data_IF_904337931674
#
_entry.id   IF_904337931674
#
_cell.length_a   1.000
_cell.length_b   1.000
_cell.length_c   1.000
_cell.angle_alpha   90.00
_cell.angle_beta   90.00
_cell.angle_gamma   90.00
#
_symmetry.space_group_name_H-M   'P 1'
#
loop_
_entity.id
_entity.type
_entity.pdbx_description
1 polymer ?
#
# COMPACT_ATOMS: atom_id res chain seq x y z
N UNK A 1 20.84 -6.58 -4.86
CA UNK A 1 20.58 -5.99 -2.96
C UNK A 1 21.84 -5.00 -3.03
N UNK A 2 21.29 -3.83 -3.16
CA UNK A 2 21.92 -2.74 -2.98
C UNK A 2 21.72 -2.18 -1.20
N UNK A 3 22.74 -2.43 -0.76
CA UNK A 3 23.11 -2.12 0.83
C UNK A 3 22.79 -0.29 0.27
N UNK A 4 22.09 0.28 1.02
CA UNK A 4 22.12 1.72 1.14
C UNK A 4 22.71 2.16 2.81
N UNK A 5 23.50 2.94 2.67
CA UNK A 5 24.17 3.22 4.36
C UNK A 5 23.64 4.86 4.72
N UNK A 6 22.36 4.98 4.78
CA UNK A 6 22.16 6.13 5.76
C UNK A 6 21.88 6.14 7.36
N UNK A 7 22.36 7.21 7.24
CA UNK A 7 22.60 7.86 9.05
C UNK A 7 21.58 7.74 9.52
N UNK A 8 21.09 7.22 10.42
CA UNK A 8 20.12 7.26 11.50
C UNK A 8 19.85 8.46 12.54
N UNK A 9 18.99 9.28 12.69
CA UNK A 9 19.38 9.71 13.93
C UNK A 9 19.32 9.89 15.34
N UNK A 10 20.58 9.61 15.89
CA UNK A 10 20.68 9.17 17.46
C UNK A 10 19.65 9.26 18.37
N UNK A 11 18.85 8.74 19.47
CA UNK A 11 17.97 8.64 20.55
C UNK A 11 18.43 9.76 20.85
N UNK A 12 19.57 9.87 21.63
CA UNK A 12 20.04 11.20 22.43
C UNK A 12 19.87 12.68 21.68
N UNK A 13 20.41 12.43 20.29
CA UNK A 13 20.18 13.58 19.95
C UNK A 13 19.53 14.21 20.02
N UNK A 14 18.43 12.88 19.06
CA UNK A 14 16.81 13.44 18.69
C UNK A 14 15.71 14.33 20.26
N UNK A 15 16.22 13.43 21.29
CA UNK A 15 16.03 14.10 22.51
C UNK A 15 16.27 15.44 22.84
N UNK A 16 17.83 15.75 22.83
CA UNK A 16 18.05 16.80 22.95
C UNK A 16 17.66 18.24 22.31
N UNK A 17 17.37 17.97 21.10
CA UNK A 17 16.52 18.72 20.25
C UNK A 17 15.55 18.85 20.56
N UNK A 18 14.25 18.26 21.07
CA UNK A 18 13.18 17.93 21.03
C UNK A 18 12.85 19.05 22.70
N UNK A 19 14.03 18.95 23.39
CA UNK A 19 14.62 19.58 24.76
C UNK A 19 15.21 20.80 24.54
N UNK A 20 15.65 21.26 23.60
CA UNK A 20 16.13 22.38 23.59
C UNK A 20 17.47 22.27 24.29
N UNK A 21 17.80 21.15 24.65
CA UNK A 21 19.51 21.15 25.51
C UNK A 21 20.22 20.81 24.53
N UNK A 22 21.43 21.10 25.10
CA UNK A 22 23.11 20.75 24.86
C UNK A 22 22.92 19.12 24.09
N UNK A 23 23.48 18.84 22.86
CA UNK A 23 23.35 17.36 21.98
C UNK A 23 24.06 16.78 22.38
N UNK A 24 24.27 15.40 22.79
CA UNK A 24 25.51 14.82 23.24
C UNK A 24 26.31 14.48 21.70
N UNK A 25 28.03 14.79 21.75
CA UNK A 25 28.60 14.44 21.35
C UNK A 25 28.85 13.00 20.75
N UNK A 26 28.03 11.93 20.60
CA UNK A 26 28.06 11.14 20.13
C UNK A 26 27.60 10.90 18.51
N UNK A 27 28.12 10.10 17.99
CA UNK A 27 28.25 9.73 16.61
C UNK A 27 26.35 8.65 16.48
N UNK A 28 26.01 9.09 15.09
CA UNK A 28 24.66 9.00 14.95
C UNK A 28 24.99 7.07 14.10
N UNK A 29 24.31 6.18 14.76
CA UNK A 29 24.09 4.86 14.49
C UNK A 29 23.56 4.68 13.04
N UNK A 30 24.80 4.37 12.19
CA UNK A 30 24.45 3.75 10.91
C UNK A 30 23.65 2.58 10.58
N UNK A 31 22.60 3.07 9.99
CA UNK A 31 21.49 1.68 9.65
C UNK A 31 21.50 1.01 8.16
N UNK A 32 22.07 -0.26 8.26
CA UNK A 32 21.98 -1.02 6.87
C UNK A 32 20.49 -0.99 6.49
N UNK A 33 20.17 -0.89 5.73
CA UNK A 33 18.75 -0.97 5.18
C UNK A 33 19.13 -1.48 3.47
N UNK A 34 18.00 -2.60 3.55
CA UNK A 34 17.71 -3.19 1.96
C UNK A 34 16.32 -2.21 1.70
N UNK A 35 16.36 -2.46 0.04
CA UNK A 35 15.33 -1.55 -0.73
C UNK A 35 14.21 -3.00 -0.44
N UNK A 36 14.34 -4.24 0.19
CA UNK A 36 13.18 -5.25 0.13
C UNK A 36 13.67 -6.25 0.54
N UNK A 37 12.83 -6.83 1.26
CA UNK A 37 12.75 -8.01 2.52
C UNK A 37 11.53 -8.71 2.35
N UNK A 38 11.32 -9.86 2.76
CA UNK A 38 10.12 -10.83 3.34
C UNK A 38 9.44 -10.04 4.77
N UNK A 39 8.51 -10.34 4.45
CA UNK A 39 7.14 -9.47 5.45
C UNK A 39 5.84 -10.89 5.69
N UNK A 40 5.77 -11.72 6.74
CA UNK A 40 5.02 -12.74 7.32
C UNK A 40 3.88 -12.46 7.64
N UNK A 41 2.60 -12.38 7.00
CA UNK A 41 1.51 -12.05 7.76
C UNK A 41 0.15 -13.09 7.86
N UNK A 42 0.04 -13.54 9.27
CA UNK A 42 -1.04 -14.11 9.21
C UNK A 42 -2.07 -13.69 9.94
N UNK A 43 -3.24 -13.86 8.47
CA UNK A 43 -4.86 -13.87 8.74
C UNK A 43 -6.17 -15.19 9.06
N UNK A 44 -6.34 -14.99 10.19
CA UNK A 44 -6.91 -15.88 10.59
C UNK A 44 -8.66 -15.13 10.59
N UNK A 45 -9.62 -15.61 9.53
CA UNK A 45 -10.99 -15.34 9.69
C UNK A 45 -11.77 -16.86 9.92
N UNK A 46 -12.91 -15.99 10.34
CA UNK A 46 -14.02 -17.32 11.03
C UNK A 46 -14.66 -17.78 9.04
N UNK A 47 -14.58 -16.86 8.83
CA UNK A 47 -15.23 -16.70 6.98
C UNK A 47 -14.99 -17.10 6.20
N UNK A 48 -13.55 -17.71 6.18
CA UNK A 48 -12.79 -17.19 4.64
C UNK A 48 -12.28 -18.46 4.80
N UNK A 49 -12.01 -19.72 3.66
CA UNK A 49 -11.41 -20.62 3.47
C UNK A 49 -10.15 -19.95 2.85
N UNK A 50 -8.94 -21.12 3.32
CA UNK A 50 -7.50 -20.56 3.21
C UNK A 50 -7.20 -20.76 1.72
N UNK A 51 -7.30 -19.53 1.42
CA UNK A 51 -6.81 -19.96 0.03
C UNK A 51 -4.88 -19.71 0.22
N UNK A 52 -4.66 -21.19 -0.57
CA UNK A 52 -3.39 -21.92 -0.81
C UNK A 52 -1.97 -20.36 -1.50
N UNK A 53 -1.74 -19.83 -1.32
CA UNK A 53 -0.51 -18.78 -1.37
C UNK A 53 0.56 -20.01 -1.89
N UNK A 54 0.73 -19.23 -3.94
CA UNK A 54 1.42 -19.35 -4.75
C UNK A 54 2.67 -18.26 -4.21
N UNK A 55 3.45 -19.14 -4.23
CA UNK A 55 4.77 -18.02 -3.99
C UNK A 55 5.35 -16.79 -4.46
N UNK A 56 5.02 -16.15 -4.33
CA UNK A 56 4.69 -14.68 -5.51
C UNK A 56 6.59 -14.18 -5.41
N UNK A 57 6.53 -13.51 -6.29
CA UNK A 57 7.90 -13.36 -6.45
C UNK A 57 8.34 -12.03 -6.34
N UNK A 58 9.13 -11.43 -5.08
CA UNK A 58 9.58 -10.24 -4.68
C UNK A 58 9.78 -9.31 -5.91
N UNK A 59 8.67 -8.52 -6.05
CA UNK A 59 8.60 -7.68 -7.21
C UNK A 59 9.35 -6.14 -6.24
N UNK A 60 10.50 -5.52 -6.92
CA UNK A 60 10.86 -4.25 -5.81
C UNK A 60 10.39 -3.07 -5.97
N UNK A 61 8.95 -2.79 -6.26
CA UNK A 61 8.10 -2.10 -6.16
C UNK A 61 7.98 -1.19 -4.75
N UNK A 62 8.86 -0.24 -4.66
CA UNK A 62 8.00 0.74 -3.60
C UNK A 62 6.96 1.68 -4.03
N UNK A 63 5.86 1.86 -3.12
CA UNK A 63 4.38 1.87 -3.51
C UNK A 63 3.82 0.85 -4.71
N UNK A 64 2.66 0.35 -4.17
CA UNK A 64 2.07 -1.07 -4.71
C UNK A 64 1.71 0.16 -6.67
N UNK A 65 2.70 -1.59 -7.12
CA UNK A 65 2.36 -1.17 -8.81
C UNK A 65 0.93 -0.55 -9.56
N UNK A 66 1.02 0.13 -10.37
CA UNK A 66 0.39 1.15 -10.60
C UNK A 66 -1.33 -0.21 -11.46
N UNK A 67 -0.40 -0.91 -11.83
CA UNK A 67 -1.63 -2.36 -11.83
C UNK A 67 -1.76 -3.13 -10.87
N UNK A 68 -1.31 -3.05 -9.81
CA UNK A 68 -2.15 -3.66 -8.19
C UNK A 68 -3.08 -2.41 -7.85
N UNK A 69 -2.98 -1.45 -7.98
CA UNK A 69 -3.76 -0.19 -8.00
C UNK A 69 -5.47 -0.51 -8.28
N UNK A 70 -5.38 -0.49 -9.72
CA UNK A 70 -5.81 -1.17 -11.11
C UNK A 70 -6.86 -1.86 -10.35
N UNK A 71 -6.52 -3.07 -10.30
CA UNK A 71 -6.87 -3.86 -9.75
C UNK A 71 -7.77 -3.85 -8.81
N UNK A 72 -7.50 -3.00 -7.80
CA UNK A 72 -8.30 -2.88 -6.63
C UNK A 72 -9.33 -2.26 -6.84
N UNK A 73 -9.07 -0.70 -7.90
CA UNK A 73 -10.52 -0.06 -8.26
C UNK A 73 -11.58 -0.40 -8.79
N UNK A 74 -10.94 -1.80 -9.89
CA UNK A 74 -12.39 -2.01 -10.61
C UNK A 74 -12.68 -3.40 -9.90
N UNK A 75 -12.03 -4.08 -9.27
CA UNK A 75 -12.72 -5.02 -8.32
C UNK A 75 -13.88 -4.31 -7.18
N UNK A 76 -13.33 -3.59 -6.84
CA UNK A 76 -14.32 -2.68 -5.76
C UNK A 76 -15.66 -1.55 -6.23
N UNK A 77 -14.63 -1.06 -7.59
CA UNK A 77 -16.57 -0.57 -8.41
C UNK A 77 -17.20 -1.68 -8.49
N UNK A 78 -17.17 -2.88 -9.26
CA UNK A 78 -17.87 -4.25 -9.76
C UNK A 78 -18.87 -4.45 -8.29
N UNK A 79 -18.01 -4.35 -6.75
CA UNK A 79 -18.72 -5.22 -6.00
C UNK A 79 -20.00 -4.19 -5.44
N UNK A 80 -19.29 -2.77 -5.31
CA UNK A 80 -20.32 -1.33 -4.98
C UNK A 80 -21.28 -1.58 -5.54
N UNK A 81 -21.24 -2.18 -6.92
CA UNK A 81 -22.55 -1.59 -7.85
C UNK A 81 -23.25 -3.18 -7.66
N UNK A 82 -22.88 -4.43 -7.64
CA UNK A 82 -23.43 -5.27 -7.30
C UNK A 82 -24.05 -5.58 -5.85
N UNK A 83 -23.94 -4.62 -5.26
CA UNK A 83 -24.22 -4.47 -3.52
C UNK A 83 -25.16 -3.35 -3.75
N UNK A 84 -25.30 -2.96 -4.75
CA UNK A 84 -26.65 -1.41 -4.89
C UNK A 84 -25.43 -0.39 -4.25
N UNK A 85 -24.86 -0.08 -3.48
CA UNK A 85 -23.85 1.12 -2.89
C UNK A 85 -23.42 2.25 -4.11
N UNK A 86 -24.11 2.28 -4.89
CA UNK A 86 -23.66 2.89 -6.52
C UNK A 86 -22.89 4.55 -6.38
N UNK A 87 -23.40 5.09 -5.15
CA UNK A 87 -22.73 6.47 -4.41
C UNK A 87 -21.40 5.86 -3.93
N UNK A 88 -21.08 4.58 -3.71
CA UNK A 88 -19.80 4.27 -3.06
C UNK A 88 -18.92 4.17 -4.55
N UNK A 89 -19.61 3.37 -5.26
CA UNK A 89 -19.06 3.10 -6.70
C UNK A 89 -18.66 4.27 -7.62
N UNK A 90 -19.70 4.75 -7.53
CA UNK A 90 -19.57 6.52 -7.96
C UNK A 90 -18.00 7.21 -7.23
N UNK A 91 -17.86 7.21 -5.73
CA UNK A 91 -16.71 7.64 -5.18
C UNK A 91 -15.11 6.86 -6.05
N UNK A 92 -15.32 5.49 -5.77
CA UNK A 92 -14.26 4.42 -6.35
C UNK A 92 -14.24 5.00 -7.51
N UNK A 93 -14.66 5.03 -8.84
CA UNK A 93 -14.81 5.62 -10.02
C UNK A 93 -14.28 7.33 -9.92
N UNK A 94 -14.42 7.97 -9.29
CA UNK A 94 -13.67 9.41 -9.58
C UNK A 94 -12.07 9.41 -9.12
N UNK A 95 -12.09 8.18 -7.94
CA UNK A 95 -10.79 8.12 -7.46
C UNK A 95 -9.58 7.19 -8.76
N UNK A 96 -10.39 6.32 -9.37
CA UNK A 96 -9.61 5.40 -10.43
C UNK A 96 -9.07 6.35 -11.49
N UNK A 97 -10.27 7.25 -11.64
CA UNK A 97 -10.20 8.19 -12.69
C UNK A 97 -9.06 9.45 -12.37
N UNK A 98 -9.16 9.41 -11.21
CA UNK A 98 -8.17 10.90 -10.41
C UNK A 98 -6.99 9.95 -10.59
N UNK A 99 -6.69 8.79 -10.97
CA UNK A 99 -4.99 7.90 -10.59
C UNK A 99 -4.99 7.45 -12.30
N UNK A 100 -5.99 8.06 -12.96
CA UNK A 100 -5.26 7.68 -14.60
C UNK A 100 -5.61 6.14 -15.04
N UNK A 101 -6.69 5.64 -14.43
CA UNK A 101 -7.27 4.43 -14.70
C UNK A 101 -8.54 4.26 -15.77
N UNK A 102 -7.90 4.23 -16.90
CA UNK A 102 -8.70 4.24 -17.76
C UNK A 102 -10.09 3.25 -17.87
N UNK A 103 -9.77 2.02 -17.39
CA UNK A 103 -10.68 1.42 -17.89
C UNK A 103 -11.97 1.25 -16.54
N UNK A 104 -11.73 2.12 -15.77
CA UNK A 104 -12.67 2.62 -14.38
C UNK A 104 -14.48 2.51 -15.03
N UNK A 105 -14.45 3.85 -15.78
CA UNK A 105 -15.74 4.07 -16.17
C UNK A 105 -16.38 2.64 -17.16
N UNK A 106 -15.53 2.18 -17.85
CA UNK A 106 -16.31 1.29 -18.95
C UNK A 106 -16.97 0.16 -17.79
N UNK A 107 -15.68 0.00 -16.38
CA UNK A 107 -15.97 -1.07 -15.63
C UNK A 107 -17.40 -0.87 -14.68
N UNK A 108 -18.30 0.31 -14.28
CA UNK A 108 -19.10 1.10 -13.73
C UNK A 108 -19.90 1.02 -14.73
N UNK A 109 -19.90 1.27 -15.62
CA UNK A 109 -21.25 1.17 -17.10
C UNK A 109 -21.24 -0.35 -16.58
N UNK A 110 -20.98 -0.80 -17.33
CA UNK A 110 -20.81 -2.74 -17.45
C UNK A 110 -21.16 -3.16 -16.14
N UNK A 111 -20.66 -2.96 -15.12
CA UNK A 111 -21.37 -3.76 -13.83
C UNK A 111 -23.17 -2.94 -14.19
N UNK A 112 -23.38 -1.72 -13.58
CA UNK A 112 -24.31 -1.63 -13.80
C UNK A 112 -25.65 -1.51 -14.87
N UNK A 113 -25.12 -2.07 -15.60
CA UNK A 113 -25.69 -2.70 -16.83
C UNK A 113 -26.07 -4.49 -16.72
N UNK A 114 -25.35 -4.97 -15.82
CA UNK A 114 -25.38 -6.27 -15.55
C UNK A 114 -25.55 -6.26 -14.22
N UNK A 115 -26.09 -5.79 -13.20
CA UNK A 115 -26.58 -5.69 -12.03
C UNK A 115 -28.02 -6.64 -11.48
#
# INVERSE_FOLDING_TARGET
MILVLVPSLHSAKAFAIAKNTVSPEIPDPVVNHTASGSFFLGVESAYMQPVKTAQAEPTNDYAPALDQTQGYYLNSIEQAVADGEINKAMQLLEEAERLGIKDARNTFVSAVENK
#
